data_IF_895029294732
#
_entry.id   IF_895029294732
#
_cell.length_a   1.000
_cell.length_b   1.000
_cell.length_c   1.000
_cell.angle_alpha   90.00
_cell.angle_beta   90.00
_cell.angle_gamma   90.00
#
_symmetry.space_group_name_H-M   'P 1'
#
loop_
_entity.id
_entity.type
_entity.pdbx_description
1 polymer ?
#
# COMPACT_ATOMS: atom_id res chain seq x y z
N UNK A 1 -3.10 -1.74 -1.77
CA UNK A 1 -2.31 -0.53 -2.60
C UNK A 1 -1.44 -0.96 -3.64
N UNK A 2 -0.58 0.19 -3.98
CA UNK A 2 0.53 -0.84 -4.88
C UNK A 2 2.38 0.15 -4.01
N UNK A 3 2.95 -0.97 -4.25
CA UNK A 3 4.27 -0.31 -4.43
C UNK A 3 4.62 1.02 -4.24
N UNK A 4 5.29 1.85 -3.54
CA UNK A 4 5.32 3.66 -3.51
C UNK A 4 4.27 4.05 -2.94
N UNK A 5 3.08 3.57 -2.30
CA UNK A 5 2.13 4.37 -1.35
C UNK A 5 2.28 4.66 -0.52
N UNK A 6 3.22 4.29 0.06
CA UNK A 6 3.75 4.37 1.63
C UNK A 6 4.74 5.82 1.48
N UNK A 7 5.92 5.50 0.56
CA UNK A 7 6.61 6.64 0.04
C UNK A 7 6.02 8.12 -0.02
N UNK A 8 4.49 8.17 -0.51
CA UNK A 8 3.62 8.79 -0.96
C UNK A 8 2.77 9.51 0.34
N UNK A 9 2.80 8.46 1.14
CA UNK A 9 1.93 9.26 2.56
C UNK A 9 2.61 9.70 3.42
N UNK A 10 4.12 9.20 3.41
CA UNK A 10 5.67 9.77 4.35
C UNK A 10 5.27 11.12 3.64
N UNK A 11 5.52 11.60 2.74
CA UNK A 11 6.05 12.94 1.65
C UNK A 11 4.61 13.69 2.42
N UNK A 12 3.56 13.05 2.06
CA UNK A 12 2.37 14.07 2.58
C UNK A 12 2.24 14.46 4.23
N UNK A 13 2.90 13.40 5.31
CA UNK A 13 2.87 14.12 6.59
C UNK A 13 4.04 15.05 6.15
N UNK A 14 5.09 14.80 5.93
CA UNK A 14 6.45 16.25 5.92
C UNK A 14 5.81 17.40 5.29
N UNK A 15 4.58 17.33 4.75
CA UNK A 15 4.32 18.82 3.49
C UNK A 15 3.35 19.55 4.45
N UNK A 16 2.53 18.53 5.32
CA UNK A 16 1.33 18.44 6.26
C UNK A 16 0.05 18.76 5.25
N UNK A 17 0.34 17.92 4.75
CA UNK A 17 -1.09 17.71 3.47
C UNK A 17 -1.62 16.62 3.79
N UNK A 18 -3.01 16.35 3.76
CA UNK A 18 -3.60 15.25 4.50
C UNK A 18 -3.86 14.09 3.35
N UNK A 19 -3.86 13.05 3.97
CA UNK A 19 -3.54 11.84 2.94
C UNK A 19 -4.74 10.71 3.52
N UNK A 20 -5.70 10.31 2.15
CA UNK A 20 -6.65 9.93 2.09
C UNK A 20 -6.26 8.08 0.75
N UNK A 21 -7.41 7.75 1.66
CA UNK A 21 -7.15 6.04 1.00
C UNK A 21 -8.90 5.83 0.28
N UNK A 22 -8.78 6.10 -0.93
CA UNK A 22 -10.09 5.71 -1.68
C UNK A 22 -10.52 3.55 -1.38
N UNK A 23 -11.02 3.28 -1.26
CA UNK A 23 -11.44 2.02 -0.98
C UNK A 23 -12.62 1.35 -1.06
N UNK A 24 -13.45 0.54 -1.85
CA UNK A 24 -14.44 -0.04 -1.50
C UNK A 24 -14.78 -0.84 0.01
N UNK A 25 -16.20 -0.73 0.35
CA UNK A 25 -15.96 -1.51 1.93
C UNK A 25 -15.72 -2.73 1.68
N UNK A 26 -15.48 -3.73 0.42
CA UNK A 26 -15.69 -5.18 -0.09
C UNK A 26 -14.28 -5.45 0.37
N UNK A 27 -13.26 -4.54 0.28
CA UNK A 27 -11.88 -4.69 0.15
C UNK A 27 -11.38 -4.39 1.48
N UNK A 28 -12.14 -4.22 2.45
CA UNK A 28 -11.51 -4.07 4.27
C UNK A 28 -11.85 -5.30 4.69
N UNK A 29 -10.81 -5.78 5.10
CA UNK A 29 -10.07 -6.97 6.09
C UNK A 29 -10.32 -6.79 7.53
N UNK A 30 -11.26 -7.56 8.46
CA UNK A 30 -11.33 -6.56 9.47
C UNK A 30 -10.51 -8.42 10.98
N UNK A 31 -10.27 -9.06 9.74
CA UNK A 31 -9.33 -10.27 10.38
C UNK A 31 -7.89 -10.54 10.43
N UNK A 32 -7.56 -9.31 9.88
CA UNK A 32 -5.94 -8.90 9.34
C UNK A 32 -6.03 -8.15 10.56
N UNK A 33 -4.87 -8.36 12.32
CA UNK A 33 -4.91 -7.82 13.20
C UNK A 33 -3.64 -6.63 12.95
N UNK A 34 -2.74 -6.64 12.19
CA UNK A 34 -1.96 -5.67 11.71
C UNK A 34 -1.32 -5.05 10.45
N UNK A 35 -0.78 -4.59 9.82
CA UNK A 35 -0.37 -4.37 8.63
C UNK A 35 1.43 -5.42 8.06
N UNK A 36 1.65 -5.73 9.49
CA UNK A 36 3.02 -6.03 9.91
C UNK A 36 2.37 -8.52 9.25
N UNK A 37 0.54 -8.31 9.65
CA UNK A 37 0.72 -9.96 8.81
C UNK A 37 -0.05 -9.97 7.57
N UNK A 38 0.48 -9.09 7.14
CA UNK A 38 0.11 -8.64 5.30
C UNK A 38 1.05 -9.35 4.75
N UNK A 39 1.10 -10.37 3.80
CA UNK A 39 2.50 -11.12 3.11
C UNK A 39 2.78 -10.56 2.23
N UNK A 40 3.12 -9.60 1.71
CA UNK A 40 4.17 -9.11 0.47
C UNK A 40 4.42 -9.90 -0.62
N UNK A 41 3.45 -9.60 -1.67
CA UNK A 41 3.78 -10.72 -3.02
C UNK A 41 5.15 -9.49 -3.35
N UNK A 42 6.26 -10.94 -3.91
CA UNK A 42 7.58 -10.69 -4.44
C UNK A 42 6.96 -11.22 -5.98
N UNK A 43 7.13 -10.02 -6.97
CA UNK A 43 7.30 -10.32 -7.98
C UNK A 43 8.64 -10.43 -9.03
N UNK A 44 8.53 -11.10 -10.26
CA UNK A 44 9.82 -11.46 -10.99
C UNK A 44 10.65 -10.18 -11.18
N UNK A 45 12.15 -10.14 -10.86
CA UNK A 45 12.73 -9.70 -11.13
C UNK A 45 12.98 -8.45 -12.40
N UNK A 46 12.53 -9.94 -13.39
CA UNK A 46 12.71 -9.52 -15.11
C UNK A 46 11.49 -8.14 -15.51
N UNK A 47 10.70 -7.98 -14.41
CA UNK A 47 9.85 -7.06 -14.74
C UNK A 47 10.78 -5.14 -14.67
N UNK A 48 11.92 -5.45 -13.41
CA UNK A 48 12.66 -3.83 -13.39
C UNK A 48 13.41 -4.17 -13.67
N UNK A 49 14.51 -5.17 -14.20
CA UNK A 49 15.29 -5.28 -15.06
C UNK A 49 15.27 -5.46 -16.17
N UNK A 50 14.23 -5.85 -17.10
CA UNK A 50 14.31 -5.74 -18.37
C UNK A 50 12.46 -4.70 -19.41
N UNK A 51 13.27 -4.05 -20.36
CA UNK A 51 11.83 -3.44 -20.69
C UNK A 51 11.44 -3.39 -21.53
N UNK A 52 10.18 -3.95 -21.81
CA UNK A 52 9.60 -4.16 -22.86
C UNK A 52 10.02 -5.21 -23.61
N UNK A 53 10.46 -6.26 -22.90
CA UNK A 53 10.66 -7.76 -22.60
C UNK A 53 12.18 -8.20 -24.03
N UNK A 54 13.10 -6.80 -24.42
CA UNK A 54 13.69 -6.99 -25.30
C UNK A 54 15.35 -6.55 -25.07
N UNK A 55 15.50 -5.34 -23.55
CA UNK A 55 16.64 -5.02 -23.58
C UNK A 55 16.84 -5.25 -21.83
N UNK A 56 17.60 -5.90 -21.55
CA UNK A 56 18.22 -6.14 -19.84
C UNK A 56 18.32 -4.28 -19.87
N UNK A 57 18.45 -3.80 -18.73
CA UNK A 57 18.45 -2.09 -18.48
C UNK A 57 19.65 -2.38 -17.03
N UNK A 58 19.38 -3.36 -16.67
CA UNK A 58 20.04 -3.40 -15.20
C UNK A 58 21.29 -4.55 -15.61
N UNK A 59 22.51 -4.09 -14.70
CA UNK A 59 23.41 -4.72 -15.25
C UNK A 59 23.52 -6.51 -14.77
N UNK A 60 24.06 -7.32 -15.56
CA UNK A 60 23.97 -8.76 -15.31
C UNK A 60 24.52 -9.17 -13.89
N UNK A 61 23.81 -10.19 -13.54
CA UNK A 61 23.71 -10.76 -11.84
C UNK A 61 23.18 -10.25 -10.61
N UNK A 62 22.32 -8.99 -11.02
CA UNK A 62 22.63 -8.10 -9.32
C UNK A 62 21.28 -8.72 -8.67
N UNK A 63 21.58 -9.08 -7.94
CA UNK A 63 20.24 -9.20 -6.68
C UNK A 63 19.09 -8.29 -6.86
N UNK A 64 17.61 -8.28 -7.41
CA UNK A 64 16.61 -7.71 -7.11
C UNK A 64 15.30 -7.81 -5.72
N UNK A 65 15.13 -6.81 -5.72
CA UNK A 65 13.90 -6.70 -4.63
C UNK A 65 12.59 -5.85 -5.06
N UNK A 66 11.74 -6.51 -5.50
CA UNK A 66 10.40 -6.34 -6.56
C UNK A 66 9.16 -6.97 -5.92
N UNK A 67 9.13 -6.33 -4.43
CA UNK A 67 7.53 -6.24 -3.84
C UNK A 67 6.63 -5.32 -4.58
N UNK A 68 5.44 -6.22 -4.70
CA UNK A 68 4.80 -5.80 -6.05
C UNK A 68 3.70 -4.62 -5.07
N UNK A 69 3.76 -4.65 -3.30
CA UNK A 69 2.89 -3.60 -2.57
C UNK A 69 3.86 -3.06 -1.44
N UNK A 70 3.46 -2.37 -0.60
CA UNK A 70 3.61 -1.82 0.36
C UNK A 70 2.65 -1.71 1.57
N UNK A 71 3.21 -1.43 2.78
CA UNK A 71 2.18 -1.12 3.78
C UNK A 71 2.17 0.23 3.90
N UNK A 72 1.34 1.05 4.23
CA UNK A 72 1.24 2.49 4.88
C UNK A 72 0.45 2.24 5.97
N UNK A 73 1.19 2.66 7.23
CA UNK A 73 0.68 2.59 8.70
C UNK A 73 -0.42 3.80 8.59
N UNK A 74 -1.38 3.29 9.57
CA UNK A 74 -2.78 3.72 9.72
C UNK A 74 -2.20 5.61 10.24
N UNK A 75 -1.40 5.41 11.35
CA UNK A 75 -1.28 7.17 11.54
C UNK A 75 -0.76 7.68 10.84
N UNK A 76 -0.60 7.72 9.05
CA UNK A 76 -0.19 8.25 8.04
C UNK A 76 -1.36 8.72 7.33
N UNK A 77 -2.80 8.09 7.78
CA UNK A 77 -3.82 7.95 6.58
C UNK A 77 -4.58 9.01 7.63
N UNK A 78 -5.04 10.40 6.77
CA UNK A 78 -6.37 11.17 7.52
C UNK A 78 -7.36 10.32 7.46
N UNK A 79 -7.72 9.40 6.84
CA UNK A 79 -9.14 9.52 6.51
C UNK A 79 -9.10 8.51 5.05
N UNK A 80 -10.17 7.34 5.34
CA UNK A 80 -10.29 5.72 4.56
C UNK A 80 -11.98 5.99 4.07
N UNK A 81 -11.91 6.68 2.59
CA UNK A 81 -13.12 6.91 1.97
C UNK A 81 -13.60 5.86 1.45
N UNK A 82 -15.33 5.39 1.25
CA UNK A 82 -15.84 4.18 0.97
C UNK A 82 -16.93 4.69 0.67
N UNK A 83 -17.55 3.69 0.13
CA UNK A 83 -19.39 3.95 -0.34
C UNK A 83 -20.26 4.24 0.43
N UNK A 84 -20.15 4.44 2.16
CA UNK A 84 -20.33 4.58 3.25
C UNK A 84 -19.85 5.52 3.98
N UNK A 85 -18.94 6.09 3.45
CA UNK A 85 -18.71 7.36 4.23
C UNK A 85 -17.40 7.69 4.36
N UNK A 86 -16.56 8.93 5.50
CA UNK A 86 -15.34 8.77 5.63
C UNK A 86 -15.08 8.31 7.06
N UNK A 87 -13.59 7.86 7.02
CA UNK A 87 -13.33 7.41 8.20
C UNK A 87 -12.31 7.42 8.64
N UNK A 88 -11.87 7.67 10.50
CA UNK A 88 -10.14 7.31 10.62
C UNK A 88 -10.28 5.76 11.07
N UNK A 89 -8.82 5.39 10.69
CA UNK A 89 -8.47 4.46 10.45
C UNK A 89 -8.86 3.42 11.73
N UNK A 90 -8.56 4.29 13.36
CA UNK A 90 -8.88 3.20 14.09
C UNK A 90 -10.53 3.15 14.46
N UNK A 91 -11.58 4.10 14.00
CA UNK A 91 -12.99 3.56 14.06
C UNK A 91 -13.14 2.83 12.94
N UNK A 92 -12.68 2.31 12.32
CA UNK A 92 -12.94 1.24 11.03
C UNK A 92 -13.65 -0.03 12.02
N UNK A 93 -12.75 -0.34 12.15
CA UNK A 93 -13.86 -1.59 13.29
C UNK A 93 -14.62 -1.27 14.32
N UNK A 94 -14.88 -0.37 14.90
CA UNK A 94 -15.76 -0.06 15.85
C UNK A 94 -17.53 0.47 14.77
N UNK A 95 -17.77 0.84 13.82
CA UNK A 95 -18.12 1.14 12.81
C UNK A 95 -19.17 0.24 12.33
N UNK A 96 -18.04 -1.08 12.01
CA UNK A 96 -18.95 -2.39 11.02
C UNK A 96 -18.89 -3.69 12.67
N UNK A 97 -18.67 -3.69 13.78
CA UNK A 97 -18.86 -4.75 14.32
C UNK A 97 -20.08 -4.57 15.22
N UNK A 98 -21.56 -5.00 14.06
CA UNK A 98 -22.64 -5.33 14.62
C UNK A 98 -22.56 -6.74 14.65
#
# INVERSE_FOLDING_TARGET
NKIGTYSVAVLAKAHSIPFYVAAPYSTIDLKTGSGADIPIEQRNPLEVTTIHGSHPVAPDGVTVYNPAFDVTPAELITGIITERGIFKPHDLARQFSS
#
